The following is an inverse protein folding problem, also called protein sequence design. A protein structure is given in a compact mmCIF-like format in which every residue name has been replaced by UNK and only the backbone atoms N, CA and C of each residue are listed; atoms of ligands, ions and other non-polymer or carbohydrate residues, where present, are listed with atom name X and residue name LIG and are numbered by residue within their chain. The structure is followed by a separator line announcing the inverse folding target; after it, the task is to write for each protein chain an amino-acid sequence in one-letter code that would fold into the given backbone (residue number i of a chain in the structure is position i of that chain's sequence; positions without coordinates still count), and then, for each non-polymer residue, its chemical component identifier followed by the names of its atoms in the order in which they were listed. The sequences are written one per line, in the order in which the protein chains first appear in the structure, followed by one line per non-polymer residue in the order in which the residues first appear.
data_IF_886419755475
#
_entry.id   IF_886419755475
#
_cell.length_a   1.000
_cell.length_b   1.000
_cell.length_c   1.000
_cell.angle_alpha   90.00
_cell.angle_beta   90.00
_cell.angle_gamma   90.00
#
_symmetry.space_group_name_H-M   'P 1'
#
loop_
_entity.id
_entity.type
_entity.pdbx_description
1 polymer ?
#
# COMPACT_ATOMS: atom_id res chain seq x y z
N UNK A 1 10.22 2.87 -19.27
CA UNK A 1 8.54 2.87 -19.68
C UNK A 1 8.15 2.09 -18.51
N UNK A 2 6.70 2.99 -17.78
CA UNK A 2 5.85 2.11 -17.19
C UNK A 2 5.56 1.22 -17.75
N UNK A 3 5.47 -0.12 -17.06
CA UNK A 3 4.97 -1.97 -17.26
C UNK A 3 3.91 -1.37 -17.41
N UNK A 4 3.05 -2.01 -18.53
CA UNK A 4 1.57 -2.62 -18.51
C UNK A 4 1.43 -2.70 -17.36
N UNK A 5 -0.13 -2.21 -16.73
CA UNK A 5 -0.75 -3.35 -15.87
C UNK A 5 -1.61 -4.19 -16.18
N UNK A 6 -1.35 -5.07 -15.78
CA UNK A 6 -1.94 -6.00 -15.32
C UNK A 6 -3.73 -6.54 -15.20
N UNK A 7 -4.07 -5.37 -14.92
CA UNK A 7 -5.69 -5.04 -14.15
C UNK A 7 -5.93 -3.49 -15.00
N UNK A 8 -6.73 -4.63 -16.06
CA UNK A 8 -6.83 -2.81 -16.93
C UNK A 8 -8.45 -2.58 -16.60
N UNK A 9 -9.72 -3.13 -16.44
CA UNK A 9 -10.76 -3.23 -16.81
C UNK A 9 -11.47 -3.40 -15.31
N UNK A 10 -10.72 -3.33 -14.13
CA UNK A 10 -12.06 -3.38 -12.69
C UNK A 10 -11.97 -2.31 -12.49
N UNK A 11 -12.98 -2.07 -11.60
CA UNK A 11 -13.36 -0.99 -10.25
C UNK A 11 -13.41 -1.53 -9.45
N UNK A 12 -12.91 -0.42 -8.36
CA UNK A 12 -12.55 0.90 -8.83
C UNK A 12 -10.91 0.64 -9.16
N UNK A 13 -10.60 1.64 -10.28
CA UNK A 13 -9.68 1.26 -11.14
C UNK A 13 -7.82 2.47 -10.04
N UNK A 14 -8.24 3.17 -9.43
CA UNK A 14 -7.31 3.71 -8.43
C UNK A 14 -7.35 2.73 -7.36
N UNK A 15 -7.78 1.79 -6.98
CA UNK A 15 -7.04 0.81 -6.05
C UNK A 15 -6.44 -0.31 -6.56
N UNK A 16 -7.08 -0.76 -8.11
CA UNK A 16 -6.37 -2.14 -8.68
C UNK A 16 -4.47 -1.21 -9.11
N UNK A 17 -4.67 0.36 -9.24
CA UNK A 17 -3.91 0.81 -9.77
C UNK A 17 -2.41 0.85 -8.46
N UNK A 18 -3.02 1.13 -7.22
CA UNK A 18 -2.52 1.10 -6.45
C UNK A 18 -2.01 0.15 -5.83
N UNK A 19 -2.80 -1.24 -5.74
CA UNK A 19 -1.72 -2.00 -5.07
C UNK A 19 -0.98 -2.86 -6.34
N UNK A 20 -0.76 -2.80 -8.11
CA UNK A 20 0.03 -2.84 -9.01
C UNK A 20 1.82 -2.11 -8.65
N UNK A 21 1.27 -1.07 -8.44
CA UNK A 21 2.29 0.17 -8.30
C UNK A 21 3.08 -0.73 -6.91
N UNK A 22 2.14 -0.88 -5.72
CA UNK A 22 2.76 -1.60 -4.69
C UNK A 22 3.37 -2.96 -4.48
N UNK A 23 2.84 -3.79 -5.91
CA UNK A 23 3.74 -5.08 -6.29
C UNK A 23 5.05 -5.15 -6.84
N UNK A 24 5.10 -3.97 -7.57
CA UNK A 24 6.42 -3.31 -8.35
C UNK A 24 7.57 -2.99 -7.57
N UNK A 25 7.10 -2.68 -5.74
CA UNK A 25 8.00 -2.51 -4.92
C UNK A 25 8.09 -3.55 -4.14
N UNK A 26 9.67 -4.18 -4.07
CA UNK A 26 10.08 -5.43 -2.80
C UNK A 26 10.26 -4.96 -1.68
N UNK A 27 9.44 -5.31 -0.44
CA UNK A 27 9.26 -5.05 0.54
C UNK A 27 8.54 -6.31 1.79
N UNK A 28 9.18 -6.76 1.57
CA UNK A 28 9.12 -8.08 2.41
C UNK A 28 10.10 -7.46 3.52
N UNK A 29 9.57 -8.26 4.64
CA UNK A 29 9.61 -7.93 6.26
C UNK A 29 11.21 -7.70 6.64
N UNK A 30 11.37 -5.95 6.96
CA UNK A 30 12.79 -5.52 7.16
C UNK A 30 13.35 -5.03 6.15
N UNK A 31 12.55 -5.18 4.66
CA UNK A 31 12.79 -3.95 3.26
C UNK A 31 11.79 -3.10 2.75
N UNK A 32 11.35 -2.99 4.04
CA UNK A 32 10.16 -1.94 4.12
C UNK A 32 10.41 0.04 3.45
N UNK A 33 11.66 0.08 2.86
CA UNK A 33 12.22 1.40 2.94
C UNK A 33 11.70 2.03 1.64
N UNK A 34 11.51 1.71 0.90
CA UNK A 34 11.04 1.71 -0.24
C UNK A 34 9.73 1.90 -1.15
N UNK A 35 8.82 1.20 -0.27
CA UNK A 35 7.14 1.28 0.08
C UNK A 35 7.07 2.00 1.22
N UNK A 36 8.14 2.66 2.05
CA UNK A 36 7.58 3.71 2.98
C UNK A 36 7.77 5.64 2.11
N UNK A 37 8.72 5.21 1.25
CA UNK A 37 9.43 6.08 0.54
C UNK A 37 7.66 6.74 -0.77
N UNK A 38 7.22 5.55 -1.74
CA UNK A 38 6.28 5.44 -2.13
C UNK A 38 5.08 6.39 -1.44
N UNK A 39 4.57 5.72 -0.41
CA UNK A 39 3.62 6.19 0.78
C UNK A 39 3.69 7.89 0.96
N UNK A 40 5.11 7.80 1.12
CA UNK A 40 5.97 9.46 1.54
C UNK A 40 5.60 10.46 0.45
N UNK A 41 6.26 10.11 -1.13
CA UNK A 41 5.90 10.61 -1.94
C UNK A 41 4.73 10.75 -2.19
N UNK A 42 4.10 9.81 -2.35
CA UNK A 42 2.13 9.87 -2.58
C UNK A 42 1.58 11.26 -2.31
N UNK A 43 2.16 11.25 -0.63
CA UNK A 43 1.62 12.25 0.11
C UNK A 43 2.12 13.88 -0.48
N UNK A 44 3.16 13.78 -0.76
CA UNK A 44 3.66 15.05 -1.27
C UNK A 44 3.42 15.67 -2.28
N UNK A 45 3.33 14.50 -3.36
CA UNK A 45 2.87 15.25 -4.74
C UNK A 45 1.28 15.68 -4.84
N UNK A 46 0.71 15.42 -3.89
CA UNK A 46 -1.04 15.76 -3.59
C UNK A 46 -1.11 16.79 -2.62
N UNK A 47 -0.02 16.94 -1.95
CA UNK A 47 0.06 18.12 -1.36
C UNK A 47 -0.61 17.97 0.49
N UNK A 48 -0.95 16.53 0.78
CA UNK A 48 -1.22 15.82 1.91
C UNK A 48 -0.01 15.95 2.62
N UNK A 49 -0.54 16.40 4.69
CA UNK A 49 0.21 15.87 5.32
C UNK A 49 1.01 15.36 5.69
N UNK A 50 1.82 14.41 5.87
CA UNK A 50 2.61 13.70 6.18
C UNK A 50 3.72 13.50 7.30
N UNK A 51 4.20 12.72 8.15
CA UNK A 51 5.20 12.35 8.84
C UNK A 51 5.38 10.87 8.45
N UNK A 52 7.03 10.41 8.66
CA UNK A 52 7.81 9.25 8.80
C UNK A 52 8.77 9.37 10.03
N UNK A 53 8.79 8.35 10.45
CA UNK A 53 9.45 8.04 11.49
C UNK A 53 10.74 7.11 10.91
N UNK A 54 11.80 7.12 11.96
CA UNK A 54 13.04 6.43 11.76
C UNK A 54 12.82 4.42 11.53
N UNK A 55 11.44 4.22 11.81
CA UNK A 55 11.16 2.36 11.51
C UNK A 55 10.70 2.57 10.25
N UNK A 56 10.19 4.07 9.11
CA UNK A 56 9.72 3.58 7.96
C UNK A 56 8.29 4.02 8.35
N UNK A 57 7.72 3.79 9.40
CA UNK A 57 6.18 4.05 9.54
C UNK A 57 5.94 5.41 8.85
N UNK A 58 4.83 5.37 8.16
CA UNK A 58 4.06 6.97 7.58
C UNK A 58 2.71 6.65 8.31
N UNK A 59 2.52 8.01 8.69
CA UNK A 59 1.52 8.73 8.97
C UNK A 59 0.81 9.81 7.81
N UNK A 60 -0.36 9.70 7.12
CA UNK A 60 -0.89 10.71 6.89
C UNK A 60 -1.80 11.16 7.11
N UNK A 61 -2.07 12.73 6.72
CA UNK A 61 -4.18 13.45 7.40
C UNK A 61 -4.39 14.32 6.24
N UNK A 62 -5.91 13.99 5.79
CA UNK A 62 -6.21 14.69 5.26
C UNK A 62 -7.42 14.75 5.97
N UNK A 63 -7.67 16.50 5.62
CA UNK A 63 -9.02 17.44 6.23
C UNK A 63 -10.13 16.38 5.82
N UNK A 64 -11.33 16.81 6.57
CA UNK A 64 -12.27 15.95 6.22
C UNK A 64 -13.54 16.88 5.28
N UNK A 65 -13.70 16.89 4.75
CA UNK A 65 -14.98 17.54 3.18
C UNK A 65 -15.43 18.51 3.74
N UNK A 66 -15.66 19.41 3.13
CA UNK A 66 -16.89 20.59 3.61
C UNK A 66 -18.19 19.92 4.00
N UNK A 67 -18.24 20.58 5.26
CA UNK A 67 -19.05 20.24 6.53
C UNK A 67 -19.06 18.93 7.22
N UNK A 68 -17.97 18.22 6.90
CA UNK A 68 -17.59 17.28 7.85
C UNK A 68 -16.50 17.45 8.49
N UNK A 69 -15.62 18.38 8.55
CA UNK A 69 -14.25 19.41 8.95
C UNK A 69 -14.40 19.27 10.73
N UNK A 70 -15.34 19.14 11.14
CA UNK A 70 -15.70 18.76 12.71
C UNK A 70 -15.88 17.41 13.24
N UNK A 71 -16.52 16.80 12.33
CA UNK A 71 -16.80 15.21 12.59
C UNK A 71 -15.13 14.35 13.31
N UNK A 72 -15.36 13.47 14.80
CA UNK A 72 -14.15 12.75 14.90
C UNK A 72 -13.52 12.47 13.94
N UNK A 73 -11.82 12.26 13.80
CA UNK A 73 -10.97 11.46 12.91
C UNK A 73 -11.61 10.18 12.71
N UNK A 74 -11.11 9.63 12.03
CA UNK A 74 -11.22 8.28 11.45
C UNK A 74 -10.03 7.46 11.44
N UNK A 75 -8.84 6.76 12.02
CA UNK A 75 -7.98 6.39 11.70
C UNK A 75 -7.82 5.02 10.92
N UNK A 76 -7.65 4.71 9.33
CA UNK A 76 -7.22 3.39 9.22
C UNK A 76 -5.66 3.39 9.05
N UNK A 77 -5.57 1.69 9.24
CA UNK A 77 -3.90 1.27 9.86
C UNK A 77 -3.68 0.27 8.56
N UNK A 78 -2.58 0.14 8.22
CA UNK A 78 -2.47 -0.82 7.26
C UNK A 78 -0.51 -1.18 7.42
N UNK A 79 0.10 -2.30 7.37
CA UNK A 79 1.14 -2.93 7.36
C UNK A 79 1.75 -2.37 5.70
N UNK A 80 3.03 -2.13 5.84
CA UNK A 80 3.74 -1.99 4.09
C UNK A 80 4.62 -3.63 3.85
N UNK A 81 4.81 -4.37 5.23
CA UNK A 81 5.36 -5.55 4.56
C UNK A 81 4.60 -6.52 4.03
N UNK A 82 5.12 -7.61 3.63
CA UNK A 82 4.63 -8.79 3.68
C UNK A 82 5.38 -10.22 3.95
N UNK A 83 5.17 -11.14 3.84
CA UNK A 83 6.18 -12.27 3.93
C UNK A 83 6.57 -12.74 2.82
N UNK A 84 7.78 -13.33 2.77
CA UNK A 84 8.47 -13.42 1.30
C UNK A 84 8.52 -15.30 1.41
N UNK A 85 7.24 -15.62 0.91
CA UNK A 85 7.38 -17.09 0.32
C UNK A 85 7.06 -17.40 -0.63
N UNK A 86 8.00 -18.45 -1.35
CA UNK A 86 7.65 -18.50 -3.01
C UNK A 86 8.04 -20.32 -3.17
N UNK A 87 7.26 -20.81 -4.28
CA UNK A 87 7.66 -22.21 -4.91
C UNK A 87 8.94 -22.42 -5.12
N UNK A 88 9.40 -23.89 -4.66
CA UNK A 88 10.83 -24.49 -5.04
C UNK A 88 11.27 -24.66 -6.40
N UNK A 89 10.79 -23.85 -7.44
CA UNK A 89 10.66 -23.89 -8.65
C UNK A 89 11.00 -22.41 -8.85
N UNK A 90 10.90 -21.69 -8.09
CA UNK A 90 10.92 -19.60 -8.62
C UNK A 90 12.26 -19.46 -8.09
N UNK A 91 12.38 -18.66 -8.62
CA UNK A 91 13.89 -18.09 -8.95
C UNK A 91 14.62 -16.73 -8.13
N UNK A 92 12.91 -16.08 -7.78
CA UNK A 92 12.04 -14.73 -7.19
C UNK A 92 13.01 -14.52 -6.23
N UNK A 93 13.54 -13.03 -6.48
CA UNK A 93 14.23 -12.82 -5.17
C UNK A 93 13.51 -11.36 -4.23
N UNK A 94 12.96 -11.64 -3.50
CA UNK A 94 11.88 -10.37 -2.74
C UNK A 94 12.59 -9.68 -2.38
N UNK A 95 14.08 -9.54 -2.37
CA UNK A 95 15.13 -8.11 -1.60
C UNK A 95 15.05 -6.87 -3.30
N UNK A 96 14.90 -7.80 -4.57
CA UNK A 96 15.14 -6.89 -5.79
C UNK A 96 13.62 -6.71 -6.54
N UNK A 97 13.30 -8.26 -6.68
CA UNK A 97 12.50 -8.44 -7.63
C UNK A 97 10.92 -7.89 -7.48
N UNK A 98 10.20 -7.12 -8.51
CA UNK A 98 8.41 -7.34 -8.27
C UNK A 98 7.95 -8.20 -8.47
N UNK A 99 6.72 -8.52 -7.35
CA UNK A 99 5.51 -9.23 -8.06
C UNK A 99 4.88 -9.56 -9.28
N UNK A 100 5.28 -10.62 -9.95
CA UNK A 100 4.85 -10.54 -10.59
C UNK A 100 3.56 -11.37 -10.77
N UNK A 101 2.34 -10.57 -11.27
CA UNK A 101 0.86 -10.52 -11.18
C UNK A 101 0.30 -11.50 -11.99
N UNK A 102 -0.78 -12.38 -11.74
CA UNK A 102 -1.22 -12.76 -12.95
C UNK A 102 -2.88 -12.73 -12.21
N UNK A 103 -3.84 -12.08 -13.81
CA UNK A 103 -5.08 -12.22 -13.39
C UNK A 103 -5.59 -13.41 -14.54
N UNK A 104 -6.85 -14.08 -13.57
CA UNK A 104 -7.06 -15.23 -14.65
C UNK A 104 -9.06 -15.17 -14.08
N UNK A 105 -9.04 -14.63 -15.01
CA UNK A 105 -10.59 -14.72 -14.55
C UNK A 105 -10.93 -13.47 -13.42
N UNK A 106 -11.49 -13.81 -12.11
CA UNK A 106 -11.86 -12.95 -11.49
C UNK A 106 -10.91 -13.70 -10.14
N UNK A 107 -9.54 -13.98 -10.47
CA UNK A 107 -8.61 -14.28 -9.27
C UNK A 107 -6.96 -13.57 -9.73
N UNK A 108 -7.18 -13.00 -8.87
CA UNK A 108 -5.20 -12.20 -9.06
C UNK A 108 -4.86 -12.74 -8.01
N UNK A 109 -3.42 -13.64 -8.55
CA UNK A 109 -2.42 -14.30 -7.97
C UNK A 109 -0.77 -13.57 -8.13
N UNK A 110 -0.01 -14.19 -7.77
CA UNK A 110 1.40 -14.22 -7.92
C UNK A 110 1.80 -15.48 -8.49
N UNK A 111 2.62 -15.06 -9.79
CA UNK A 111 3.87 -16.16 -9.93
C UNK A 111 4.70 -17.09 -9.48
N UNK A 112 4.42 -18.09 -8.64
CA UNK A 112 5.09 -19.09 -7.86
C UNK A 112 5.82 -18.23 -6.42
N UNK A 113 5.32 -16.92 -5.99
CA UNK A 113 5.34 -16.50 -4.91
C UNK A 113 3.95 -16.16 -3.93
N UNK A 114 4.45 -15.69 -3.01
CA UNK A 114 3.06 -14.84 -1.84
C UNK A 114 3.12 -13.51 -2.63
N UNK A 115 1.52 -13.03 -2.87
CA UNK A 115 0.57 -12.29 -3.76
C UNK A 115 1.03 -10.84 -3.00
N UNK A 116 1.17 -10.78 -1.45
CA UNK A 116 1.34 -9.54 -0.43
C UNK A 116 -0.37 -8.90 -0.70
N UNK A 117 -1.14 -9.62 -0.56
CA UNK A 117 -2.70 -8.68 -0.63
C UNK A 117 -2.80 -8.50 1.07
N UNK A 118 -2.09 -9.08 1.62
CA UNK A 118 -2.12 -9.24 3.35
C UNK A 118 -0.66 -8.41 2.93
N UNK A 119 -0.48 -7.15 3.69
CA UNK A 119 -1.59 -6.19 3.67
C UNK A 119 -1.87 -5.08 2.48
N UNK A 120 -1.31 -5.72 1.27
CA UNK A 120 -1.20 -4.73 0.32
C UNK A 120 -2.57 -4.00 -0.26
N UNK A 121 -3.80 -4.86 0.39
CA UNK A 121 -5.39 -4.61 0.04
C UNK A 121 -5.37 -3.05 0.58
N UNK A 122 -4.90 -3.51 2.40
CA UNK A 122 -5.56 -2.24 2.93
C UNK A 122 -4.58 -0.91 2.44
N UNK A 123 -3.42 -1.08 1.86
CA UNK A 123 -2.75 0.03 1.65
C UNK A 123 -3.37 0.76 0.49
N UNK A 124 -3.48 -0.21 -0.52
CA UNK A 124 -4.18 0.17 -1.71
C UNK A 124 -5.59 1.50 -1.41
N UNK A 125 -6.26 0.39 -0.28
CA UNK A 125 -7.63 1.10 -0.31
C UNK A 125 -7.42 2.42 0.24
N UNK A 126 -6.82 2.37 1.11
CA UNK A 126 -6.32 3.78 2.01
C UNK A 126 -5.35 5.29 0.85
N UNK A 127 -4.95 4.56 0.15
CA UNK A 127 -4.49 5.52 -0.85
C UNK A 127 -5.37 6.06 -1.65
N UNK A 128 -6.46 5.05 -2.51
CA UNK A 128 -7.45 5.22 -3.02
C UNK A 128 -8.44 6.00 -2.39
N UNK A 129 -8.68 6.32 -1.19
CA UNK A 129 -9.67 6.91 -0.44
C UNK A 129 -8.77 8.33 -0.11
N UNK A 130 -7.34 8.65 0.12
CA UNK A 130 -6.52 9.67 0.42
C UNK A 130 -6.89 10.48 -1.14
N UNK A 131 -6.50 9.79 -2.35
CA UNK A 131 -6.58 10.32 -3.62
C UNK A 131 -8.26 10.89 -4.11
N UNK A 132 -9.15 10.47 -3.34
CA UNK A 132 -10.37 10.60 -4.03
C UNK A 132 -10.82 12.16 -3.36
N UNK A 133 -11.02 13.01 -4.15
CA UNK A 133 -11.66 14.12 -3.84
C UNK A 133 -12.85 14.11 -4.30
N UNK A 134 -13.94 13.61 -4.11
CA UNK A 134 -14.90 13.69 -4.51
C UNK A 134 -15.46 12.92 -3.40
N UNK A 135 -14.97 11.79 -2.36
CA UNK A 135 -15.35 11.19 -1.45
C UNK A 135 -15.89 12.09 -0.34
N UNK A 136 -17.29 11.94 0.49
CA UNK A 136 -17.50 12.70 1.63
C UNK A 136 -16.94 11.62 3.23
N UNK A 137 -16.12 12.79 3.74
CA UNK A 137 -15.15 11.78 4.92
C UNK A 137 -15.29 12.73 6.17
N UNK A 138 -15.45 11.95 7.01
CA UNK A 138 -14.73 13.21 8.26
C UNK A 138 -12.86 13.45 7.80
N UNK A 139 -11.92 13.76 8.94
CA UNK A 139 -10.76 14.10 8.60
C UNK A 139 -10.32 12.10 8.78
N UNK A 140 -9.13 12.31 8.17
CA UNK A 140 -8.54 10.87 8.07
C UNK A 140 -7.50 10.74 8.41
N UNK A 141 -6.56 9.83 9.64
CA UNK A 141 -5.73 9.81 9.87
C UNK A 141 -5.24 8.19 8.97
N UNK A 142 -4.32 8.15 8.30
CA UNK A 142 -3.91 7.03 7.45
C UNK A 142 -2.40 6.54 7.96
N UNK A 143 -2.25 5.42 9.15
CA UNK A 143 -0.88 4.93 9.27
C UNK A 143 -0.72 3.47 8.60
N UNK A 144 0.81 4.09 7.76
CA UNK A 144 1.11 2.94 7.32
C UNK A 144 2.41 2.23 7.84
N UNK A 145 1.94 1.29 8.73
CA UNK A 145 2.87 0.48 9.69
C UNK A 145 3.94 -0.21 8.96
N UNK A 146 4.82 -0.92 9.73
CA UNK A 146 6.09 -2.10 9.10
C UNK A 146 6.58 -2.97 9.95
N UNK A 147 7.18 -4.17 10.06
CA UNK A 147 7.30 -5.48 10.27
C UNK A 147 6.11 -5.99 11.33
N UNK A 148 5.42 -5.27 10.86
CA UNK A 148 4.14 -6.31 11.35
C UNK A 148 4.34 -7.98 11.60
N UNK A 149 4.42 -8.61 10.40
CA UNK A 149 4.91 -10.29 10.25
C UNK A 149 5.55 -10.78 11.36
N UNK A 150 6.64 -9.17 12.05
CA UNK A 150 7.32 -10.27 12.86
C UNK A 150 6.71 -9.86 14.60
N UNK A 151 6.13 -9.38 14.83
CA UNK A 151 5.05 -8.96 15.81
C UNK A 151 5.26 -7.35 16.30
N UNK A 152 4.65 -6.67 15.06
CA UNK A 152 4.35 -5.62 15.84
C UNK A 152 6.02 -4.53 15.97
N UNK A 153 7.48 -5.18 15.26
CA UNK A 153 8.22 -4.29 15.66
C UNK A 153 9.06 -3.19 15.27
N UNK A 154 7.64 -2.78 14.38
CA UNK A 154 7.61 -1.57 13.84
C UNK A 154 7.58 -0.47 14.69
N UNK A 155 6.42 -1.12 15.35
CA UNK A 155 5.55 -0.41 16.28
C UNK A 155 5.88 0.00 17.96
N UNK A 156 7.10 -0.44 18.08
CA UNK A 156 8.10 -0.26 19.62
C UNK A 156 8.41 0.97 19.78
#
# INVERSE_FOLDING_TARGET
MAGAYVINDREPKKLYRYFEDLAKIPRVTFHEEAASQYVADFAEERGLWYCRDRMYNVLIQKEGSKGCEHLPPVLLEGHLDMVGAKEEWSSHNFETDPIELIEEGNILRANGTTLGADNGCAIAIMLALLDDEELIHPPMECLFTTQEETGLDGMK
#
